data_IF_714095517617
#
_entry.id   IF_714095517617
#
_cell.length_a   1.000
_cell.length_b   1.000
_cell.length_c   1.000
_cell.angle_alpha   90.00
_cell.angle_beta   90.00
_cell.angle_gamma   90.00
#
_symmetry.space_group_name_H-M   'P 1'
#
loop_
_entity.id
_entity.type
_entity.pdbx_description
1 polymer ?
#
# COMPACT_ATOMS: atom_id res chain seq x y z
N UNK A 1 -3.95 -9.20 -19.71
CA UNK A 1 -4.18 -9.26 -18.21
C UNK A 1 -2.40 -9.36 -17.66
N UNK A 2 -1.95 -8.68 -17.01
CA UNK A 2 -1.20 -8.81 -15.99
C UNK A 2 0.57 -9.19 -15.89
N UNK A 3 0.99 -9.74 -17.29
CA UNK A 3 2.17 -9.32 -17.48
C UNK A 3 2.66 -7.89 -17.72
N UNK A 4 2.21 -6.86 -18.27
CA UNK A 4 2.24 -5.46 -18.40
C UNK A 4 2.02 -5.04 -17.37
N UNK A 5 1.12 -5.19 -16.52
CA UNK A 5 0.64 -4.17 -15.61
C UNK A 5 1.84 -4.36 -14.38
N UNK A 6 2.36 -5.91 -14.38
CA UNK A 6 2.86 -6.46 -13.25
C UNK A 6 4.20 -5.48 -13.68
N UNK A 7 4.72 -4.98 -15.14
CA UNK A 7 5.89 -4.40 -15.18
C UNK A 7 5.76 -2.48 -14.64
N UNK A 8 4.70 -2.54 -15.32
CA UNK A 8 4.19 -1.38 -14.45
C UNK A 8 4.52 -0.57 -13.15
N UNK A 9 3.39 -1.83 -12.82
CA UNK A 9 3.43 -1.55 -11.14
C UNK A 9 4.84 -1.33 -10.24
N UNK A 10 6.05 -2.84 -11.11
CA UNK A 10 6.84 -2.19 -10.33
C UNK A 10 7.79 -1.53 -10.55
N UNK A 11 7.88 -0.87 -11.79
CA UNK A 11 8.23 0.79 -12.01
C UNK A 11 7.72 1.99 -10.89
N UNK A 12 6.55 1.35 -10.79
CA UNK A 12 5.80 2.34 -9.65
C UNK A 12 6.42 2.45 -8.63
N UNK A 13 6.42 1.24 -7.94
CA UNK A 13 7.04 1.09 -6.44
C UNK A 13 8.87 1.25 -6.50
N UNK A 14 9.56 0.58 -7.71
CA UNK A 14 11.18 1.43 -7.96
C UNK A 14 10.50 2.88 -7.79
N UNK A 15 10.23 3.61 -8.69
CA UNK A 15 10.04 5.62 -8.03
C UNK A 15 9.53 5.91 -6.87
N UNK A 16 8.96 4.75 -6.39
CA UNK A 16 8.15 5.09 -4.92
C UNK A 16 9.40 5.36 -4.14
N UNK A 17 10.17 4.06 -3.89
CA UNK A 17 11.28 3.51 -2.96
C UNK A 17 12.54 4.37 -3.19
N UNK A 18 12.46 5.03 -4.49
CA UNK A 18 13.61 5.86 -4.40
C UNK A 18 13.49 7.44 -3.76
N UNK A 19 12.53 7.85 -4.31
CA UNK A 19 11.78 9.22 -4.10
C UNK A 19 11.34 8.91 -2.49
N UNK A 20 10.92 8.02 -2.00
CA UNK A 20 10.88 8.12 -0.38
C UNK A 20 12.28 8.27 0.42
N UNK A 21 13.31 7.09 0.52
CA UNK A 21 14.55 7.10 0.60
C UNK A 21 15.62 8.48 0.27
N UNK A 22 15.12 9.52 -0.60
CA UNK A 22 16.11 10.47 -0.93
C UNK A 22 15.19 11.75 -0.32
N UNK A 23 14.05 11.72 0.15
CA UNK A 23 13.26 12.74 1.04
C UNK A 23 12.68 12.66 2.34
N UNK A 24 12.85 11.86 2.64
CA UNK A 24 13.49 11.61 3.99
C UNK A 24 14.35 10.97 4.82
N UNK A 25 14.56 11.39 6.09
CA UNK A 25 15.66 11.73 6.64
C UNK A 25 15.81 10.43 8.30
N UNK A 26 15.01 10.75 8.57
CA UNK A 26 14.47 10.19 9.78
C UNK A 26 13.57 8.85 10.11
N UNK A 27 13.19 8.37 8.88
CA UNK A 27 12.27 6.84 8.59
C UNK A 27 13.31 6.15 8.30
N UNK A 28 12.70 4.71 9.01
CA UNK A 28 13.63 3.43 8.57
C UNK A 28 12.80 2.73 7.70
N UNK A 29 12.62 2.79 6.10
CA UNK A 29 11.77 2.66 5.18
C UNK A 29 12.11 1.07 4.68
N UNK A 30 11.67 0.07 5.05
CA UNK A 30 11.60 -1.36 4.75
C UNK A 30 10.55 -1.93 3.60
N UNK A 31 10.79 -2.12 1.93
CA UNK A 31 10.28 -2.16 1.30
C UNK A 31 10.79 -3.95 1.10
N UNK A 32 9.12 -4.37 1.25
CA UNK A 32 8.92 -5.73 1.05
C UNK A 32 8.27 -6.57 -0.19
N UNK A 33 8.25 -7.24 -1.06
CA UNK A 33 7.38 -8.26 -2.05
C UNK A 33 6.05 -9.01 -0.39
N UNK A 34 4.88 -8.82 -0.64
CA UNK A 34 3.87 -9.60 0.28
C UNK A 34 4.20 -10.17 0.38
N UNK A 35 4.81 -11.42 -0.50
CA UNK A 35 4.84 -12.44 0.08
C UNK A 35 6.04 -12.94 1.51
N UNK A 36 6.98 -12.28 1.44
CA UNK A 36 8.21 -12.20 2.44
C UNK A 36 7.81 -10.96 3.65
N UNK A 37 7.02 -10.18 3.64
CA UNK A 37 6.32 -9.58 4.69
C UNK A 37 5.59 -10.19 5.57
N UNK A 38 5.69 -10.03 6.69
CA UNK A 38 5.14 -10.82 8.23
C UNK A 38 5.02 -10.44 9.16
N UNK A 39 4.82 -10.96 10.13
CA UNK A 39 3.93 -10.57 11.28
C UNK A 39 4.36 -9.64 12.02
N UNK A 40 6.13 -9.77 12.35
CA UNK A 40 6.73 -9.09 12.70
C UNK A 40 7.42 -7.34 12.51
N UNK A 41 7.23 -7.43 10.74
CA UNK A 41 7.22 -6.56 10.16
C UNK A 41 5.97 -5.74 10.50
N UNK A 42 4.96 -5.68 10.56
CA UNK A 42 3.89 -5.54 11.01
C UNK A 42 3.98 -4.56 12.02
N UNK A 43 4.24 -5.60 13.33
CA UNK A 43 4.54 -5.40 14.76
C UNK A 43 5.29 -3.86 14.90
N UNK A 44 6.41 -3.89 14.37
CA UNK A 44 7.36 -2.91 14.53
C UNK A 44 7.08 -1.98 13.39
N UNK A 45 6.29 -1.77 12.54
CA UNK A 45 5.79 -0.65 11.85
C UNK A 45 5.16 0.30 13.00
N UNK A 46 5.58 1.39 12.79
CA UNK A 46 4.55 2.71 12.97
C UNK A 46 3.37 3.41 11.83
N UNK A 47 3.64 2.97 10.64
CA UNK A 47 2.47 2.93 9.07
C UNK A 47 2.94 2.34 8.24
N UNK A 48 1.92 1.62 7.65
CA UNK A 48 2.01 1.26 6.94
C UNK A 48 1.92 1.49 5.28
N UNK A 49 2.11 1.35 4.01
CA UNK A 49 2.12 1.71 2.83
C UNK A 49 1.97 0.87 1.81
N UNK A 50 0.88 0.40 1.28
CA UNK A 50 0.07 -0.79 0.52
C UNK A 50 0.14 -0.21 -1.06
N UNK A 51 0.85 -1.01 -1.65
CA UNK A 51 0.61 -0.69 -2.79
C UNK A 51 0.22 -2.24 -3.89
N UNK A 52 -0.93 -2.13 -4.64
CA UNK A 52 -1.59 -3.46 -4.73
C UNK A 52 -2.03 -3.37 -6.42
N UNK A 53 -2.30 -4.40 -7.03
CA UNK A 53 -3.04 -4.92 -8.15
C UNK A 53 -4.43 -4.73 -8.41
N UNK A 54 -5.35 -4.64 -8.83
CA UNK A 54 -6.59 -5.51 -9.31
C UNK A 54 -6.49 -6.13 -10.17
N UNK A 55 -6.54 -7.60 -9.88
CA UNK A 55 -6.73 -8.73 -10.70
C UNK A 55 -8.34 -9.20 -10.42
N UNK A 56 -8.56 -9.88 -11.10
CA UNK A 56 -10.14 -10.11 -11.85
C UNK A 56 -11.42 -9.71 -10.56
N UNK A 57 -11.22 -8.16 -10.43
CA UNK A 57 -12.02 -7.76 -9.78
C UNK A 57 -11.74 -7.61 -8.45
N UNK A 58 -10.57 -8.01 -8.04
CA UNK A 58 -9.91 -8.40 -6.70
C UNK A 58 -8.61 -7.84 -6.14
N UNK A 59 -7.96 -7.95 -4.99
CA UNK A 59 -6.79 -7.55 -4.91
C UNK A 59 -5.87 -8.61 -5.33
N UNK A 60 -4.71 -8.65 -5.64
CA UNK A 60 -3.68 -9.33 -6.06
C UNK A 60 -3.35 -10.38 -5.05
N UNK A 61 -3.64 -11.51 -5.03
CA UNK A 61 -3.21 -12.70 -4.52
C UNK A 61 -2.02 -12.80 -3.77
N UNK A 62 -1.22 -12.24 -3.95
CA UNK A 62 -0.07 -11.66 -2.95
C UNK A 62 -0.27 -10.92 -2.03
N UNK A 63 -1.07 -9.77 -2.59
CA UNK A 63 -1.82 -8.84 -0.78
C UNK A 63 -2.45 -9.58 -0.09
N UNK A 64 -3.61 -10.35 -0.58
CA UNK A 64 -4.47 -11.57 -0.18
C UNK A 64 -3.64 -12.68 1.15
N UNK A 65 -3.10 -13.15 0.04
CA UNK A 65 -1.77 -13.96 1.27
C UNK A 65 -1.61 -13.18 2.39
N UNK A 66 -0.74 -11.74 2.26
CA UNK A 66 -0.19 -11.22 3.21
C UNK A 66 -1.23 -10.94 3.89
N UNK A 67 -2.27 -10.59 3.86
CA UNK A 67 -3.51 -10.31 4.95
C UNK A 67 -4.27 -12.15 5.46
N UNK A 68 -3.86 -12.93 4.57
CA UNK A 68 -4.76 -14.11 5.29
C UNK A 68 -3.56 -14.85 6.41
N UNK A 69 -2.64 -14.62 5.99
CA UNK A 69 -0.93 -14.80 6.99
C UNK A 69 -0.80 -14.24 8.03
N UNK A 70 -1.33 -12.80 8.03
CA UNK A 70 -1.16 -11.94 9.46
C UNK A 70 -2.11 -11.24 10.19
N UNK A 71 -3.72 -11.02 9.84
CA UNK A 71 -4.73 -10.79 10.17
C UNK A 71 -4.89 -11.19 11.61
N UNK A 72 -5.09 -12.61 11.71
CA UNK A 72 -5.39 -12.80 13.27
C UNK A 72 -3.62 -12.51 14.22
N UNK A 73 -2.73 -12.80 13.89
CA UNK A 73 -1.80 -12.40 14.53
C UNK A 73 -1.49 -10.77 15.05
N UNK A 74 -2.12 -9.64 13.63
CA UNK A 74 -2.09 -8.57 14.57
C UNK A 74 -2.86 -7.72 14.95
N UNK A 75 -4.58 -8.98 14.93
CA UNK A 75 -5.73 -7.90 15.24
C UNK A 75 -5.53 -7.93 17.06
N UNK A 76 -5.76 -6.36 16.93
CA UNK A 76 -6.10 -5.67 18.69
C UNK A 76 -4.54 -5.49 19.42
N UNK A 77 -3.28 -5.47 18.68
CA UNK A 77 -2.38 -5.21 18.31
C UNK A 77 -1.46 -4.14 18.01
N UNK A 78 -2.27 -3.58 17.00
CA UNK A 78 -1.97 -2.55 16.09
C UNK A 78 -3.10 -1.47 16.12
N UNK A 79 -3.97 -1.06 16.82
CA UNK A 79 -5.48 -0.83 16.52
C UNK A 79 -4.52 1.15 16.14
N UNK A 80 -5.03 1.85 15.12
CA UNK A 80 -4.70 2.85 14.88
C UNK A 80 -3.47 3.29 14.21
N UNK A 81 -2.82 2.30 14.14
CA UNK A 81 -1.89 2.23 13.06
C UNK A 81 -2.37 3.12 11.51
N UNK A 82 -1.22 4.34 11.34
CA UNK A 82 -1.87 4.90 9.85
C UNK A 82 -1.73 3.99 8.67
N UNK A 83 -2.59 3.62 7.77
CA UNK A 83 -1.98 3.30 6.61
C UNK A 83 -2.28 4.36 5.52
N UNK A 84 -1.85 4.03 4.42
CA UNK A 84 -2.08 4.70 3.12
C UNK A 84 -2.05 3.66 1.56
N UNK A 85 -2.81 3.71 0.72
CA UNK A 85 -2.98 2.88 0.39
C UNK A 85 -2.85 2.98 -1.53
N UNK A 86 -2.57 2.31 -2.42
CA UNK A 86 -2.72 2.59 -4.02
C UNK A 86 -2.86 1.39 -4.55
N UNK A 87 -3.90 1.94 -5.79
CA UNK A 87 -4.29 -0.05 -6.50
C UNK A 87 -3.83 0.70 -8.09
N UNK A 88 -3.10 -0.29 -8.24
CA UNK A 88 -3.46 -0.13 -10.03
C UNK A 88 -4.59 -1.20 -10.71
N UNK A 89 -5.18 -0.63 -11.14
CA UNK A 89 -6.37 -1.18 -11.42
C UNK A 89 -6.43 -1.08 -13.10
N UNK A 90 -6.54 -1.83 -14.00
CA UNK A 90 -6.68 -2.17 -15.46
C UNK A 90 -8.10 -1.48 -15.71
N UNK A 91 -9.60 -2.01 -14.77
CA UNK A 91 -10.94 -1.64 -14.67
C UNK A 91 -10.87 -0.37 -13.99
N UNK A 92 -11.77 -0.27 -12.75
CA UNK A 92 -12.19 0.61 -11.94
C UNK A 92 -11.26 0.82 -10.13
N UNK A 93 -10.99 -0.56 -10.03
CA UNK A 93 -10.53 -0.62 -8.57
C UNK A 93 -11.59 -0.60 -7.88
N UNK A 94 -12.73 -1.22 -7.76
CA UNK A 94 -13.93 -1.35 -7.01
C UNK A 94 -13.93 -2.05 -6.00
N UNK A 95 -13.97 -3.47 -6.85
CA UNK A 95 -13.27 -4.35 -5.82
C UNK A 95 -12.37 -4.92 -4.66
N UNK A 96 -11.45 -4.60 -5.45
CA UNK A 96 -10.40 -4.28 -4.57
C UNK A 96 -10.23 -3.11 -3.54
N UNK A 97 -10.42 -1.89 -3.67
CA UNK A 97 -11.17 -1.07 -2.59
C UNK A 97 -12.25 -1.51 -1.61
N UNK A 98 -13.39 -1.82 -1.86
CA UNK A 98 -14.27 -2.39 -1.30
C UNK A 98 -13.37 -3.47 0.05
N UNK A 99 -12.66 -4.63 -0.18
CA UNK A 99 -12.31 -5.62 -0.02
C UNK A 99 -11.12 -5.01 1.05
N UNK A 100 -9.98 -3.94 0.31
CA UNK A 100 -8.79 -3.29 0.94
C UNK A 100 -9.74 -2.50 2.20
N UNK A 101 -11.06 -1.74 2.52
CA UNK A 101 -11.29 -0.61 3.57
C UNK A 101 -12.08 -1.90 4.62
N UNK A 102 -12.60 -2.92 4.12
CA UNK A 102 -12.96 -3.86 5.18
C UNK A 102 -12.13 -4.24 5.99
N UNK A 103 -10.89 -5.60 5.11
CA UNK A 103 -9.76 -5.50 6.17
C UNK A 103 -9.24 -4.52 7.03
N UNK A 104 -8.60 -3.22 6.29
CA UNK A 104 -8.22 -2.39 7.59
C UNK A 104 -9.46 -1.77 8.51
N UNK A 105 -10.45 -1.94 7.92
CA UNK A 105 -11.56 -1.47 9.20
C UNK A 105 -11.44 -2.94 10.34
N UNK A 106 -11.77 -4.39 9.75
CA UNK A 106 -10.92 -5.14 10.78
C UNK A 106 -10.41 -5.17 11.58
N UNK A 107 -9.03 -4.55 11.06
CA UNK A 107 -7.84 -4.53 11.98
C UNK A 107 -7.48 -3.37 12.83
N UNK A 108 -8.79 -2.52 12.83
CA UNK A 108 -8.64 -0.96 13.48
C UNK A 108 -7.65 -0.17 12.77
N UNK A 109 -6.67 -0.64 11.97
CA UNK A 109 -6.07 0.48 11.32
C UNK A 109 -6.84 2.13 10.77
N UNK A 110 -6.27 2.66 10.57
CA UNK A 110 -6.57 3.85 9.85
C UNK A 110 -6.34 4.76 9.04
N UNK A 111 -7.16 4.44 7.97
CA UNK A 111 -6.81 4.98 6.39
C UNK A 111 -6.98 6.43 6.51
N UNK A 112 -5.28 6.98 6.58
CA UNK A 112 -5.04 8.30 6.73
C UNK A 112 -5.18 9.20 5.30
N UNK A 113 -5.52 8.76 4.23
CA UNK A 113 -5.63 9.49 3.41
C UNK A 113 -6.50 8.58 1.95
N UNK A 114 -7.25 8.71 1.15
CA UNK A 114 -8.12 8.86 0.42
C UNK A 114 -7.26 7.26 -0.65
N UNK A 115 -8.01 6.29 -1.20
CA UNK A 115 -7.05 5.12 -1.72
C UNK A 115 -7.22 5.93 -3.31
N UNK A 116 -5.68 5.57 -3.68
CA UNK A 116 -5.84 6.00 -4.49
C UNK A 116 -5.80 5.11 -5.63
N UNK A 117 -6.58 5.31 -6.66
CA UNK A 117 -6.85 4.24 -8.00
C UNK A 117 -6.19 5.07 -9.30
N UNK A 118 -5.17 4.35 -9.51
CA UNK A 118 -4.56 4.10 -10.89
C UNK A 118 -5.30 3.33 -11.80
N UNK A 119 -6.42 4.22 -12.61
CA UNK A 119 -7.71 3.19 -13.09
C UNK A 119 -7.53 3.28 -14.73
N UNK A 120 -7.54 2.39 -15.42
CA UNK A 120 -7.85 2.35 -16.78
C UNK A 120 -6.16 1.60 -17.89
N UNK A 121 -6.02 2.55 -18.74
CA UNK A 121 -5.32 2.37 -19.76
C UNK A 121 -3.87 3.14 -18.72
N UNK A 122 -2.37 2.39 -18.68
CA UNK A 122 -1.64 3.08 -18.72
C UNK A 122 -1.11 4.12 -18.82
N UNK A 123 -0.63 5.07 -17.93
CA UNK A 123 -0.74 5.99 -18.00
C UNK A 123 0.78 6.96 -17.27
N UNK A 124 1.69 7.81 -17.73
CA UNK A 124 2.85 7.88 -16.60
C UNK A 124 2.88 8.77 -15.93
N UNK A 125 1.85 9.75 -15.33
CA UNK A 125 0.84 10.41 -14.03
C UNK A 125 0.89 9.28 -12.87
N UNK A 126 0.38 8.52 -13.24
CA UNK A 126 0.11 7.46 -12.31
C UNK A 126 1.63 7.16 -11.30
N UNK A 127 2.81 7.17 -11.58
CA UNK A 127 4.00 7.28 -11.30
C UNK A 127 4.54 8.85 -10.34
N UNK A 128 3.79 9.88 -10.68
CA UNK A 128 4.02 10.96 -9.77
C UNK A 128 2.46 10.90 -8.75
N UNK A 129 1.58 10.38 -9.22
CA UNK A 129 0.50 10.74 -8.19
C UNK A 129 0.93 9.51 -7.32
N UNK A 130 1.54 7.85 -7.15
CA UNK A 130 1.50 7.67 -5.91
C UNK A 130 2.96 7.79 -4.90
N UNK A 131 3.75 8.18 -5.99
CA UNK A 131 5.04 9.35 -5.43
C UNK A 131 4.05 10.25 -4.24
N UNK A 132 3.40 11.05 -4.71
CA UNK A 132 2.91 12.46 -4.14
C UNK A 132 1.99 11.44 -3.01
N UNK A 133 1.05 10.55 -3.21
CA UNK A 133 0.40 10.11 -2.18
C UNK A 133 1.63 9.31 -1.17
N UNK A 134 2.41 8.99 -1.30
CA UNK A 134 3.40 7.90 -0.57
C UNK A 134 4.33 9.31 0.31
N UNK A 135 4.58 10.24 -0.18
CA UNK A 135 5.62 11.49 0.10
C UNK A 135 4.71 11.65 1.42
N UNK A 136 3.57 12.67 1.09
CA UNK A 136 2.83 13.06 2.39
C UNK A 136 2.42 11.47 2.87
N UNK A 137 2.41 10.56 2.96
CA UNK A 137 1.86 9.64 4.12
C UNK A 137 3.19 9.72 4.95
N UNK A 138 4.62 9.82 4.33
CA UNK A 138 5.71 9.32 4.97
C UNK A 138 6.34 10.89 5.74
N UNK A 139 6.26 12.13 5.01
CA UNK A 139 6.11 13.40 6.29
C UNK A 139 4.92 13.15 7.18
N UNK A 140 3.75 12.71 6.55
CA UNK A 140 2.97 13.43 8.11
C UNK A 140 2.99 12.04 9.16
N UNK A 141 3.81 10.87 8.88
CA UNK A 141 4.58 9.86 10.15
C UNK A 141 5.52 10.99 10.93
N UNK A 142 6.96 10.95 9.63
CA UNK A 142 7.95 12.28 10.34
C UNK A 142 7.69 13.05 11.31
N UNK A 143 6.61 13.27 10.45
CA UNK A 143 6.07 15.10 11.77
C UNK A 143 5.35 14.63 12.86
N UNK A 144 5.00 13.46 12.76
CA UNK A 144 3.60 13.09 13.76
C UNK A 144 2.41 13.73 13.95
N UNK A 145 1.77 13.62 12.64
CA UNK A 145 0.60 14.25 12.05
C UNK A 145 -0.11 13.41 12.63
N UNK A 146 -0.08 12.22 12.46
CA UNK A 146 -0.64 11.14 12.51
C UNK A 146 -0.92 9.92 13.28
#
# INVERSE_FOLDING_TARGET
MCIRDRNNTSLIEQKVSEKLKSETSNLNIIIKNPFFANTEDILKADGLLIGTTENLASMAGATKDFFDRNYYNVIEKKEGMPVAVWIRAGHDGTGTTIQMKSIIKGLKWRLVQEILICKGPWQKKFIDQCINLSLGFAIGLESNIY
#
